data_IF_476721480540
#
_entry.id   IF_476721480540
#
_cell.length_a   1.000
_cell.length_b   1.000
_cell.length_c   1.000
_cell.angle_alpha   90.00
_cell.angle_beta   90.00
_cell.angle_gamma   90.00
#
_symmetry.space_group_name_H-M   'P 1'
#
loop_
_entity.id
_entity.type
_entity.pdbx_description
1 polymer ?
#
# COMPACT_ATOMS: atom_id res chain seq x y z
N UNK A 1 0.22 21.95 17.98
CA UNK A 1 0.40 21.50 17.00
C UNK A 1 1.85 20.55 17.59
N UNK A 2 2.07 19.01 17.49
CA UNK A 2 3.22 18.45 17.26
C UNK A 2 4.40 18.63 17.00
N UNK A 3 4.59 19.39 15.81
CA UNK A 3 5.24 18.96 14.60
C UNK A 3 6.27 20.27 15.49
N UNK A 4 5.87 21.73 16.14
CA UNK A 4 6.15 22.37 16.57
C UNK A 4 7.06 22.26 17.64
N UNK A 5 6.41 21.23 18.45
CA UNK A 5 7.42 20.73 19.97
C UNK A 5 8.85 20.13 19.27
N UNK A 6 8.81 19.20 18.28
CA UNK A 6 10.35 18.65 18.41
C UNK A 6 10.63 19.72 16.68
N UNK A 7 10.26 20.38 16.65
CA UNK A 7 11.02 21.68 15.43
C UNK A 7 10.35 22.76 15.99
N UNK A 8 11.15 23.06 17.13
CA UNK A 8 10.60 24.50 17.31
C UNK A 8 11.57 25.46 15.97
N UNK A 9 10.92 26.73 15.82
CA UNK A 9 10.88 27.42 14.44
C UNK A 9 11.03 28.97 15.43
N UNK A 10 11.73 29.20 16.15
CA UNK A 10 11.96 30.21 16.24
C UNK A 10 11.94 31.74 15.59
N UNK A 11 11.77 32.88 16.17
CA UNK A 11 11.58 33.98 15.23
C UNK A 11 12.97 34.10 14.07
N UNK A 12 14.04 34.36 15.07
CA UNK A 12 15.66 34.45 14.26
C UNK A 12 15.63 33.53 13.56
N UNK A 13 14.97 32.14 13.34
CA UNK A 13 15.45 30.88 12.17
C UNK A 13 14.56 31.18 11.30
N UNK A 14 13.01 32.10 11.29
CA UNK A 14 12.26 32.64 10.46
C UNK A 14 13.02 33.38 9.58
N UNK A 15 13.36 34.49 10.37
CA UNK A 15 14.05 35.73 9.91
C UNK A 15 15.18 35.24 8.55
N UNK A 16 16.29 34.77 9.07
CA UNK A 16 16.83 34.79 8.80
C UNK A 16 16.97 33.66 6.98
N UNK A 17 15.98 32.75 7.32
CA UNK A 17 15.34 31.78 6.47
C UNK A 17 14.82 32.69 4.97
N UNK A 18 14.21 33.63 5.44
CA UNK A 18 13.17 34.67 4.65
C UNK A 18 14.57 35.77 3.78
N UNK A 19 15.32 35.64 4.10
CA UNK A 19 16.72 36.85 3.55
C UNK A 19 17.27 35.52 2.59
N UNK A 20 17.06 34.33 2.73
CA UNK A 20 18.08 33.70 1.53
C UNK A 20 16.77 32.97 0.76
N UNK A 21 15.88 32.89 1.22
CA UNK A 21 14.53 32.63 0.23
C UNK A 21 14.19 33.99 -0.73
N UNK A 22 13.97 34.99 -0.12
CA UNK A 22 13.75 36.42 -1.26
C UNK A 22 15.15 36.58 -1.94
N UNK A 23 16.04 35.67 -2.10
CA UNK A 23 17.44 35.53 -2.76
C UNK A 23 17.35 34.95 -4.00
N UNK A 24 16.50 33.56 -3.72
CA UNK A 24 16.89 32.71 -4.61
C UNK A 24 16.06 33.18 -5.77
N UNK A 25 16.77 32.36 -7.11
CA UNK A 25 15.91 32.76 -8.32
C UNK A 25 14.77 32.05 -9.03
N UNK A 26 14.37 31.05 -8.00
CA UNK A 26 13.42 30.61 -8.08
C UNK A 26 12.70 30.63 -7.22
N UNK A 27 12.54 31.67 -6.30
CA UNK A 27 11.48 32.24 -5.10
C UNK A 27 10.17 32.68 -5.75
N UNK A 28 9.83 32.36 -7.05
CA UNK A 28 8.43 33.14 -7.52
C UNK A 28 8.32 31.83 -8.80
N UNK A 29 9.05 30.96 -9.06
CA UNK A 29 9.01 29.78 -9.76
C UNK A 29 7.98 28.56 -9.29
N UNK A 30 6.90 28.48 -10.09
CA UNK A 30 5.71 27.37 -9.74
C UNK A 30 6.53 25.76 -10.00
N UNK A 31 5.78 25.37 -8.95
CA UNK A 31 6.44 24.23 -9.37
C UNK A 31 5.52 22.97 -10.49
N UNK A 32 5.90 22.38 -10.92
CA UNK A 32 5.45 21.32 -12.45
C UNK A 32 4.11 21.28 -12.21
N UNK A 33 3.33 21.26 -13.27
CA UNK A 33 1.38 21.39 -12.66
C UNK A 33 1.58 19.53 -12.81
N UNK A 34 2.32 18.73 -13.11
CA UNK A 34 2.01 17.47 -12.81
C UNK A 34 2.25 17.00 -11.16
N UNK A 35 3.71 17.67 -10.31
CA UNK A 35 3.82 17.69 -9.63
C UNK A 35 2.85 18.28 -8.77
N UNK A 36 2.39 19.37 -8.69
CA UNK A 36 1.15 20.08 -7.99
C UNK A 36 -0.14 19.36 -8.27
N UNK A 37 -0.21 18.85 -9.29
CA UNK A 37 -1.31 17.30 -9.38
C UNK A 37 -1.38 16.21 -8.79
N UNK A 38 -0.19 15.95 -8.35
CA UNK A 38 0.15 14.61 -7.81
C UNK A 38 -0.28 14.91 -6.59
N UNK A 39 0.24 15.90 -5.84
CA UNK A 39 0.52 16.45 -4.36
C UNK A 39 -0.65 16.78 -4.23
N UNK A 40 -1.91 17.31 -4.70
CA UNK A 40 -3.26 17.71 -4.06
C UNK A 40 -3.95 16.48 -4.22
N UNK A 41 -3.86 15.71 -5.11
CA UNK A 41 -4.26 14.40 -5.32
C UNK A 41 -3.91 13.56 -3.95
N UNK A 42 -2.60 13.63 -3.50
CA UNK A 42 -2.08 13.13 -1.73
C UNK A 42 -2.93 13.82 -0.54
N UNK A 43 -3.19 15.12 -0.66
CA UNK A 43 -3.47 16.00 -0.01
C UNK A 43 -5.03 15.94 0.32
N UNK A 44 -5.80 15.14 -0.63
CA UNK A 44 -7.06 14.56 -0.53
C UNK A 44 -7.00 13.41 0.21
N UNK A 45 -6.42 12.23 -0.36
CA UNK A 45 -6.50 11.24 -0.20
C UNK A 45 -6.43 11.22 1.27
N UNK A 46 -5.42 11.33 1.92
CA UNK A 46 -4.43 11.72 3.62
C UNK A 46 -6.29 12.27 4.47
N UNK A 47 -6.55 13.62 3.35
CA UNK A 47 -7.61 13.82 4.39
C UNK A 47 -9.22 13.02 4.23
N UNK A 48 -9.22 12.47 3.47
CA UNK A 48 -10.50 11.49 3.74
C UNK A 48 -10.15 10.36 4.60
N UNK A 49 -9.24 9.91 4.25
CA UNK A 49 -8.72 8.62 5.37
C UNK A 49 -8.54 8.52 6.62
N UNK A 50 -7.69 10.05 6.94
CA UNK A 50 -7.34 10.05 7.89
C UNK A 50 -7.80 12.00 8.91
N UNK A 51 -8.16 12.62 8.18
CA UNK A 51 -9.19 13.42 8.70
C UNK A 51 -10.60 13.74 8.73
N UNK A 52 -10.97 12.89 8.42
CA UNK A 52 -12.81 12.49 8.02
C UNK A 52 -13.47 13.55 7.21
N UNK A 53 -14.80 13.42 6.97
CA UNK A 53 -15.32 13.56 5.68
C UNK A 53 -15.44 15.39 5.72
N UNK A 54 -15.70 15.73 6.90
CA UNK A 54 -15.98 17.29 6.70
C UNK A 54 -14.66 17.92 6.46
N UNK A 55 -13.21 17.62 7.00
CA UNK A 55 -12.13 17.98 6.78
C UNK A 55 -11.73 17.93 5.13
N UNK A 56 -11.98 16.85 4.51
CA UNK A 56 -11.88 16.64 3.20
C UNK A 56 -12.56 17.65 2.65
N UNK A 57 -13.84 17.17 2.14
CA UNK A 57 -14.84 18.40 1.99
C UNK A 57 -14.65 19.84 2.06
N UNK A 58 -14.18 20.09 2.87
CA UNK A 58 -13.22 21.79 3.40
C UNK A 58 -11.93 22.05 2.54
N UNK A 59 -11.43 21.20 2.33
CA UNK A 59 -10.17 20.55 1.32
C UNK A 59 -10.70 20.60 0.13
N UNK A 60 -11.47 20.07 -0.36
CA UNK A 60 -12.09 20.03 -1.78
C UNK A 60 -12.92 21.32 -2.49
N UNK A 61 -13.20 21.95 -1.59
CA UNK A 61 -13.75 23.28 -1.20
C UNK A 61 -12.95 24.55 -2.35
N UNK A 62 -11.71 23.94 -1.74
CA UNK A 62 -10.66 25.29 -2.17
C UNK A 62 -9.99 24.76 -3.49
N UNK A 63 -10.02 23.52 -3.83
CA UNK A 63 -9.57 23.05 -5.01
C UNK A 63 -10.56 22.22 -5.90
N UNK A 64 -12.17 23.50 -5.91
CA UNK A 64 -13.05 22.80 -6.96
C UNK A 64 -13.02 23.05 -8.41
N UNK A 65 -13.20 21.87 -9.32
CA UNK A 65 -12.71 21.42 -10.89
C UNK A 65 -11.58 20.95 -11.18
N UNK A 66 -10.83 20.90 -10.15
CA UNK A 66 -9.51 19.81 -9.70
C UNK A 66 -9.92 18.59 -9.74
N UNK A 67 -8.99 17.54 -10.98
CA UNK A 67 -8.43 16.29 -10.78
C UNK A 67 -8.36 16.03 -9.58
N UNK A 68 -7.90 16.55 -8.62
CA UNK A 68 -7.84 16.30 -7.00
C UNK A 68 -8.99 16.35 -6.13
N UNK A 69 -9.81 16.84 -6.51
CA UNK A 69 -11.30 17.25 -5.94
C UNK A 69 -11.97 16.35 -6.07
N UNK A 70 -12.15 15.85 -7.80
CA UNK A 70 -12.75 14.81 -8.15
C UNK A 70 -12.32 13.47 -7.80
N UNK A 71 -11.37 13.18 -7.38
CA UNK A 71 -10.38 11.87 -6.73
C UNK A 71 -10.52 11.77 -5.43
N UNK A 72 -10.58 12.90 -4.63
CA UNK A 72 -11.26 12.92 -2.73
C UNK A 72 -12.87 12.99 -2.93
N UNK A 73 -13.62 13.26 -3.89
CA UNK A 73 -15.15 12.95 -3.81
C UNK A 73 -14.88 11.48 -4.13
N UNK A 74 -14.49 10.46 -4.99
CA UNK A 74 -14.82 9.13 -5.82
C UNK A 74 -14.60 8.31 -4.10
N UNK A 75 -12.78 8.92 -3.48
CA UNK A 75 -12.58 7.79 -2.72
C UNK A 75 -13.44 8.46 -1.44
N UNK A 76 -13.97 9.34 -0.70
CA UNK A 76 -15.17 9.82 0.33
C UNK A 76 -16.24 9.25 -0.24
N UNK A 77 -16.47 8.94 -1.64
CA UNK A 77 -17.99 8.47 -1.62
C UNK A 77 -17.99 6.96 -1.57
N UNK A 78 -16.46 6.24 -2.04
CA UNK A 78 -16.30 4.81 -1.45
C UNK A 78 -16.48 4.51 -0.05
N UNK A 79 -15.60 5.42 1.21
CA UNK A 79 -15.55 4.95 2.17
C UNK A 79 -16.79 5.32 2.83
N UNK A 80 -17.75 6.14 2.44
CA UNK A 80 -18.88 6.77 3.25
C UNK A 80 -20.40 7.23 2.64
N UNK A 81 -20.11 6.75 1.10
CA UNK A 81 -21.35 6.65 0.67
C UNK A 81 -21.54 5.27 -0.35
N UNK A 82 -22.33 5.72 -1.79
CA UNK A 82 -22.93 4.16 -2.32
C UNK A 82 -22.06 3.52 -2.74
N UNK A 83 -21.49 2.62 -3.18
CA UNK A 83 -20.81 1.82 -3.96
C UNK A 83 -20.56 2.02 -5.50
N UNK A 84 -21.92 1.63 -5.97
CA UNK A 84 -22.05 2.19 -7.45
C UNK A 84 -21.80 3.53 -8.07
N UNK A 85 -22.22 4.66 -6.78
CA UNK A 85 -21.69 5.60 -7.30
C UNK A 85 -20.00 6.10 -7.11
N UNK A 86 -19.18 5.23 -6.26
CA UNK A 86 -18.09 5.07 -6.20
C UNK A 86 -17.51 5.02 -7.55
N UNK A 87 -17.85 3.71 -7.84
CA UNK A 87 -17.53 3.00 -9.16
C UNK A 87 -17.57 4.08 -10.03
N UNK A 88 -18.89 4.73 -10.70
CA UNK A 88 -19.08 5.80 -11.64
C UNK A 88 -18.30 7.04 -11.52
N UNK A 89 -18.21 7.74 -10.61
CA UNK A 89 -17.29 8.22 -10.26
C UNK A 89 -15.87 7.83 -10.39
N UNK A 90 -15.36 7.02 -9.99
CA UNK A 90 -13.97 6.38 -10.28
C UNK A 90 -13.24 5.85 -11.71
N UNK A 91 -14.90 5.37 -12.65
CA UNK A 91 -14.44 5.47 -13.91
C UNK A 91 -14.65 6.20 -14.73
N UNK A 92 -15.33 7.30 -14.49
CA UNK A 92 -14.48 9.28 -15.04
C UNK A 92 -13.71 9.86 -14.95
N UNK A 93 -12.77 9.11 -13.58
CA UNK A 93 -11.16 9.51 -13.62
C UNK A 93 -10.44 9.06 -13.91
N UNK A 94 -10.70 7.48 -14.32
CA UNK A 94 -9.64 6.37 -15.38
C UNK A 94 -10.37 7.14 -16.96
N UNK A 95 -11.23 7.53 -17.48
CA UNK A 95 -11.62 7.96 -18.81
C UNK A 95 -10.80 9.50 -18.77
N UNK A 96 -10.41 10.41 -17.90
CA UNK A 96 -9.73 11.61 -17.86
C UNK A 96 -8.37 11.03 -17.70
N UNK A 97 -7.98 10.24 -16.70
CA UNK A 97 -6.29 9.54 -17.05
C UNK A 97 -6.11 8.52 -16.97
N UNK A 98 -6.59 7.84 -18.43
CA UNK A 98 -6.34 5.98 -18.45
C UNK A 98 -4.98 5.46 -18.10
N UNK A 99 -3.93 6.54 -17.80
CA UNK A 99 -2.59 5.81 -17.42
C UNK A 99 -2.54 6.11 -16.09
N UNK A 100 -3.40 6.15 -15.25
CA UNK A 100 -3.62 6.53 -13.68
C UNK A 100 -3.54 5.53 -12.86
N UNK A 101 -2.18 4.72 -12.10
CA UNK A 101 -2.50 3.83 -11.50
C UNK A 101 -3.70 3.40 -10.37
N UNK A 102 -3.36 4.70 -9.66
CA UNK A 102 -4.17 5.30 -8.73
C UNK A 102 -5.68 5.47 -8.73
N UNK A 103 -6.16 5.37 -10.36
CA UNK A 103 -8.06 5.05 -10.34
C UNK A 103 -8.01 3.58 -10.75
N UNK A 104 -6.97 2.82 -11.15
CA UNK A 104 -6.97 1.39 -11.22
C UNK A 104 -7.21 0.60 -9.88
N UNK A 105 -6.47 1.36 -8.93
CA UNK A 105 -6.16 0.72 -7.38
C UNK A 105 -8.00 1.06 -6.91
N UNK A 106 -8.08 2.24 -6.96
CA UNK A 106 -9.56 2.53 -6.53
C UNK A 106 -10.85 2.26 -6.93
N UNK A 107 -10.80 1.72 -7.86
CA UNK A 107 -11.62 0.92 -8.64
C UNK A 107 -11.19 -0.68 -7.95
N UNK A 108 -10.19 -1.05 -8.21
CA UNK A 108 -10.13 -2.44 -6.99
C UNK A 108 -11.03 -2.39 -5.86
N UNK A 109 -10.47 -1.55 -5.38
CA UNK A 109 -11.00 -1.63 -3.82
C UNK A 109 -12.45 -1.44 -3.85
N UNK A 110 -13.02 -0.64 -4.80
CA UNK A 110 -14.65 -0.22 -4.65
C UNK A 110 -15.05 -2.00 -5.23
N UNK A 111 -14.35 -2.69 -6.40
CA UNK A 111 -14.97 -3.89 -7.10
C UNK A 111 -14.80 -4.86 -5.62
N UNK A 112 -13.59 -5.06 -5.09
CA UNK A 112 -13.53 -5.60 -3.57
C UNK A 112 -14.55 -5.21 -2.61
N UNK A 113 -15.02 -4.11 -2.55
CA UNK A 113 -16.38 -3.82 -1.40
C UNK A 113 -17.61 -4.84 -2.14
N UNK A 114 -18.03 -4.09 -3.51
CA UNK A 114 -19.02 -4.63 -4.25
C UNK A 114 -19.03 -5.98 -4.41
N UNK A 115 -18.26 -6.96 -4.20
CA UNK A 115 -18.11 -8.78 -3.77
C UNK A 115 -17.90 -9.03 -5.52
N UNK A 116 -17.06 -8.41 -5.78
CA UNK A 116 -16.80 -8.33 -7.76
C UNK A 116 -15.17 -9.07 -7.31
N UNK A 117 -14.78 -9.97 -6.83
CA UNK A 117 -13.54 -9.93 -6.83
C UNK A 117 -12.34 -10.37 -8.31
N UNK A 118 -13.37 -10.99 -8.87
CA UNK A 118 -12.41 -11.04 -10.44
C UNK A 118 -12.14 -9.99 -11.29
N UNK A 119 -13.21 -9.08 -11.26
CA UNK A 119 -13.07 -7.83 -11.80
C UNK A 119 -11.57 -6.81 -10.81
N UNK A 120 -11.75 -6.77 -9.40
CA UNK A 120 -10.89 -6.53 -8.90
C UNK A 120 -9.61 -6.29 -9.03
N UNK A 121 -9.60 -8.25 -9.14
CA UNK A 121 -8.22 -8.44 -9.60
C UNK A 121 -7.53 -7.72 -10.66
N UNK A 122 -8.14 -7.61 -12.34
CA UNK A 122 -8.03 -7.40 -13.06
C UNK A 122 -7.74 -5.98 -13.18
N UNK A 123 -8.49 -4.91 -12.07
CA UNK A 123 -8.38 -3.23 -11.87
C UNK A 123 -6.77 -3.51 -10.84
N UNK A 124 -6.77 -4.10 -9.94
CA UNK A 124 -5.26 -4.24 -9.83
C UNK A 124 -3.96 -4.47 -10.74
N UNK A 125 -4.71 -5.71 -11.16
CA UNK A 125 -3.56 -6.21 -12.44
C UNK A 125 -3.28 -4.38 -13.35
N UNK A 126 -4.40 -4.38 -14.06
CA UNK A 126 -4.10 -2.74 -14.63
C UNK A 126 -3.31 -1.65 -14.36
N UNK A 127 -3.58 -1.56 -12.71
CA UNK A 127 -3.12 -0.70 -12.02
C UNK A 127 -1.36 -1.33 -11.53
N UNK A 128 -1.29 -1.96 -11.95
CA UNK A 128 0.36 -2.85 -11.71
C UNK A 128 1.18 -2.67 -13.25
N UNK A 129 0.51 -2.52 -14.04
CA UNK A 129 0.88 -2.43 -15.38
C UNK A 129 1.36 -0.65 -15.20
N UNK A 130 0.85 -0.01 -14.78
CA UNK A 130 0.81 1.39 -14.68
C UNK A 130 1.45 2.11 -14.00
N UNK A 131 2.12 1.17 -12.90
CA UNK A 131 2.62 1.80 -11.35
C UNK A 131 4.03 1.93 -11.65
N UNK A 132 4.52 2.95 -12.53
CA UNK A 132 5.97 3.14 -12.65
C UNK A 132 6.61 3.04 -11.02
N UNK A 133 6.55 3.23 -10.03
CA UNK A 133 6.99 3.20 -8.88
C UNK A 133 7.05 1.47 -7.92
N UNK A 134 6.51 0.82 -8.85
CA UNK A 134 6.71 -0.73 -8.81
C UNK A 134 6.78 -1.15 -7.39
N UNK A 135 5.55 -0.32 -7.00
CA UNK A 135 5.26 -0.84 -5.72
C UNK A 135 4.86 -2.17 -5.10
N UNK A 136 5.02 -3.20 -3.68
CA UNK A 136 5.03 -3.85 -3.73
C UNK A 136 2.82 -4.13 -3.20
N UNK A 137 2.27 -3.28 -2.35
CA UNK A 137 1.20 -3.28 -2.27
C UNK A 137 0.62 -3.80 -3.43
N UNK A 138 0.68 -3.39 -4.76
CA UNK A 138 -0.41 -3.23 -6.20
C UNK A 138 -0.63 -5.09 -6.10
N UNK A 139 1.10 -5.92 -6.14
CA UNK A 139 0.65 -7.06 -6.70
C UNK A 139 0.26 -8.07 -5.47
N UNK A 140 -0.03 -7.64 -3.92
CA UNK A 140 -0.76 -8.35 -2.93
C UNK A 140 -2.01 -7.92 -3.28
N UNK A 141 -2.64 -6.97 -3.14
CA UNK A 141 -3.70 -6.25 -3.47
C UNK A 141 -4.52 -7.20 -4.71
N UNK A 142 -3.66 -7.40 -5.68
CA UNK A 142 -3.96 -8.53 -7.01
C UNK A 142 -3.88 -9.99 -5.83
N UNK A 143 -3.64 -10.38 -5.19
CA UNK A 143 -3.47 -11.79 -4.34
C UNK A 143 -4.76 -11.83 -3.58
N UNK A 144 -4.84 -10.43 -2.46
CA UNK A 144 -5.96 -10.76 -1.92
C UNK A 144 -7.66 -10.96 -3.33
N UNK A 145 -7.49 -10.47 -3.87
CA UNK A 145 -8.71 -10.35 -5.00
C UNK A 145 -8.86 -11.87 -5.51
N UNK A 146 -7.36 -12.14 -5.77
CA UNK A 146 -7.39 -13.45 -6.52
C UNK A 146 -7.82 -14.82 -5.37
N UNK A 147 -7.16 -14.43 -4.11
CA UNK A 147 -7.80 -15.40 -2.86
C UNK A 147 -9.48 -15.35 -2.80
N UNK A 148 -10.16 -13.88 -3.24
CA UNK A 148 -11.39 -13.76 -2.76
C UNK A 148 -12.26 -14.76 -4.10
N UNK A 149 -11.31 -15.17 -4.86
CA UNK A 149 -12.45 -15.74 -6.57
C UNK A 149 -12.32 -16.90 -5.70
N UNK A 150 -11.78 -17.61 -5.13
CA UNK A 150 -12.14 -19.09 -4.19
C UNK A 150 -11.83 -20.28 -5.04
N UNK A 151 -11.42 -20.03 -5.78
CA UNK A 151 -10.36 -21.27 -7.05
C UNK A 151 -9.30 -21.77 -6.84
N UNK A 152 -8.68 -23.19 -6.86
CA UNK A 152 -7.25 -23.51 -6.31
C UNK A 152 -6.31 -22.85 -7.71
N UNK A 153 -7.25 -22.72 -8.66
CA UNK A 153 -6.39 -21.80 -10.03
C UNK A 153 -5.53 -20.66 -9.15
N UNK A 154 -6.93 -19.80 -9.20
CA UNK A 154 -6.57 -18.18 -8.62
C UNK A 154 -5.81 -18.44 -7.24
N UNK A 155 -6.20 -18.86 -6.02
CA UNK A 155 -5.11 -19.46 -4.97
C UNK A 155 -3.44 -19.30 -5.16
N UNK A 156 -3.40 -20.25 -6.66
CA UNK A 156 -1.70 -20.71 -6.56
C UNK A 156 -1.49 -18.87 -7.79
N UNK A 157 -2.16 -18.54 -8.38
CA UNK A 157 -2.06 -17.35 -8.76
C UNK A 157 -2.03 -15.81 -7.84
N UNK A 158 -2.80 -16.19 -6.63
CA UNK A 158 -2.41 -15.01 -5.55
C UNK A 158 -1.06 -15.62 -4.75
N UNK A 159 -0.57 -16.70 -4.78
CA UNK A 159 0.64 -16.88 -3.58
C UNK A 159 1.56 -16.04 -5.00
N UNK A 160 1.92 -16.32 -6.09
CA UNK A 160 2.93 -15.88 -6.61
C UNK A 160 2.76 -14.13 -6.92
N UNK A 161 1.19 -13.57 -6.77
CA UNK A 161 1.49 -12.07 -6.80
C UNK A 161 1.33 -11.54 -5.04
N UNK A 162 1.08 -11.89 -4.50
CA UNK A 162 1.61 -11.74 -2.90
C UNK A 162 3.11 -11.99 -2.61
N UNK A 163 4.02 -13.16 -3.49
CA UNK A 163 5.04 -13.12 -2.85
C UNK A 163 6.00 -11.86 -4.17
N UNK A 164 5.53 -11.52 -4.82
CA UNK A 164 5.83 -10.82 -6.03
C UNK A 164 6.47 -9.29 -5.20
N UNK A 165 4.99 -8.97 -4.62
CA UNK A 165 4.47 -7.92 -3.64
C UNK A 165 5.58 -7.73 -2.82
N UNK A 166 5.75 -8.48 -1.78
CA UNK A 166 6.95 -9.09 -0.63
C UNK A 166 8.04 -8.89 -1.10
N UNK A 167 8.63 -9.32 -1.98
CA UNK A 167 9.73 -9.05 -2.15
C UNK A 167 10.13 -7.82 -2.51
N UNK A 168 9.35 -6.52 -2.38
CA UNK A 168 9.66 -5.33 -2.79
C UNK A 168 9.26 -4.57 -1.66
N UNK A 169 8.00 -5.30 -0.62
CA UNK A 169 7.71 -4.59 0.40
C UNK A 169 7.72 -5.46 1.40
N UNK A 170 9.10 -5.78 2.27
CA UNK A 170 9.12 -7.18 3.02
C UNK A 170 8.37 -6.30 4.67
N UNK A 171 7.53 -5.51 4.10
CA UNK A 171 7.37 -5.03 5.94
C UNK A 171 5.54 -5.17 5.67
N UNK A 172 5.02 -5.27 4.70
CA UNK A 172 3.70 -5.68 4.40
C UNK A 172 3.17 -6.63 5.54
N UNK A 173 3.32 -6.55 7.25
CA UNK A 173 1.97 -7.49 7.14
C UNK A 173 0.88 -8.19 6.89
N UNK A 174 -0.03 -7.38 6.26
CA UNK A 174 -1.54 -8.15 5.66
C UNK A 174 -0.64 -8.95 4.50
N UNK A 175 0.09 -8.15 3.62
CA UNK A 175 0.78 -9.60 2.19
C UNK A 175 1.14 -10.91 3.05
N UNK A 176 1.86 -10.99 4.43
CA UNK A 176 1.96 -12.24 4.59
C UNK A 176 1.01 -12.82 5.24
N UNK A 177 0.10 -12.12 5.85
CA UNK A 177 -1.07 -12.57 6.37
C UNK A 177 -2.12 -13.49 5.12
N UNK A 178 -2.08 -12.88 4.16
CA UNK A 178 -2.91 -13.31 2.75
C UNK A 178 -1.68 -14.56 2.35
N UNK A 179 -0.98 -14.12 2.21
CA UNK A 179 0.32 -15.51 1.89
C UNK A 179 0.53 -16.97 2.76
N UNK A 180 -0.23 -16.60 4.24
CA UNK A 180 -0.03 -17.62 5.26
C UNK A 180 -1.45 -18.52 4.99
N UNK A 181 -2.61 -17.85 4.89
CA UNK A 181 -3.59 -17.89 4.06
C UNK A 181 -4.47 -18.62 2.90
N UNK A 182 -3.30 -18.33 1.89
CA UNK A 182 -3.31 -18.93 0.97
C UNK A 182 -2.82 -20.12 0.85
N UNK A 183 -1.54 -20.04 1.54
CA UNK A 183 -0.97 -21.11 1.24
C UNK A 183 -2.01 -22.45 2.09
N UNK A 184 -2.42 -22.36 3.34
CA UNK A 184 -3.18 -23.20 4.23
C UNK A 184 -4.43 -23.31 3.21
N UNK A 185 -5.01 -22.70 2.55
CA UNK A 185 -6.08 -23.24 2.09
C UNK A 185 -5.83 -24.35 0.61
N UNK A 186 -4.60 -23.91 -0.07
CA UNK A 186 -3.65 -24.82 -0.98
C UNK A 186 -3.08 -26.03 -0.50
N UNK A 187 -3.34 -26.05 1.21
CA UNK A 187 -2.60 -27.92 1.90
C UNK A 187 -1.43 -27.58 2.04
N UNK A 188 -0.45 -26.40 1.73
CA UNK A 188 0.66 -25.94 1.95
C UNK A 188 1.32 -25.37 3.25
N UNK A 189 1.04 -26.39 4.03
CA UNK A 189 1.26 -26.19 5.68
C UNK A 189 2.48 -25.38 6.02
N UNK A 190 3.78 -26.13 5.40
CA UNK A 190 5.53 -26.01 5.90
C UNK A 190 5.32 -24.29 5.24
N UNK A 191 4.71 -23.81 3.64
CA UNK A 191 4.86 -22.45 3.19
C UNK A 191 3.74 -21.58 4.21
N UNK A 192 3.08 -22.11 4.53
CA UNK A 192 2.15 -20.62 5.65
C UNK A 192 2.90 -21.19 7.21
N UNK A 193 3.41 -21.77 7.58
CA UNK A 193 4.33 -21.86 8.71
C UNK A 193 5.02 -20.98 8.52
N UNK A 194 5.95 -20.76 7.33
CA UNK A 194 6.69 -20.01 6.63
C UNK A 194 6.67 -18.09 6.32
N UNK A 195 5.59 -18.38 5.69
CA UNK A 195 5.07 -16.64 5.61
C UNK A 195 4.67 -16.43 7.35
N UNK A 196 4.47 -16.58 8.03
CA UNK A 196 4.12 -16.48 9.34
C UNK A 196 5.37 -16.04 10.15
N UNK A 197 6.67 -17.04 9.82
CA UNK A 197 7.87 -16.33 10.47
C UNK A 197 8.20 -15.18 9.34
N UNK A 198 8.01 -14.89 8.54
CA UNK A 198 8.36 -14.04 7.60
C UNK A 198 7.41 -12.60 8.42
N UNK A 199 6.44 -13.02 8.47
CA UNK A 199 5.55 -11.70 8.91
C UNK A 199 6.23 -11.63 10.28
N UNK A 200 6.40 -12.41 11.39
CA UNK A 200 7.13 -11.82 12.74
C UNK A 200 8.59 -11.17 12.43
N UNK A 201 9.27 -12.22 11.77
CA UNK A 201 10.57 -11.22 11.36
C UNK A 201 10.68 -9.69 11.06
N UNK A 202 9.78 -9.59 9.95
CA UNK A 202 9.91 -8.08 9.72
C UNK A 202 8.91 -7.08 10.58
N UNK A 203 7.91 -7.72 11.45
CA UNK A 203 7.45 -6.98 12.51
C UNK A 203 8.39 -6.72 13.62
N UNK A 204 9.61 -7.56 13.27
CA UNK A 204 10.73 -7.76 15.02
C UNK A 204 10.49 -8.20 16.00
N UNK A 205 9.49 -9.24 16.20
CA UNK A 205 8.79 -10.50 16.86
C UNK A 205 10.01 -11.76 16.51
N UNK A 206 11.25 -11.20 16.84
CA UNK A 206 12.19 -12.66 16.24
C UNK A 206 12.17 -13.69 16.90
N UNK A 207 10.94 -13.52 18.63
CA UNK A 207 10.79 -14.99 19.17
C UNK A 207 9.82 -15.46 18.44
N UNK A 208 8.77 -15.04 17.88
CA UNK A 208 8.03 -16.01 17.54
C UNK A 208 8.34 -16.33 15.99
N UNK A 209 8.99 -15.70 15.08
CA UNK A 209 9.49 -15.86 13.92
C UNK A 209 10.14 -17.33 14.14
N UNK A 210 11.16 -17.51 14.60
CA UNK A 210 12.20 -18.95 15.07
C UNK A 210 10.83 -20.10 15.25
N UNK A 211 10.25 -19.81 16.15
CA UNK A 211 8.81 -20.99 16.40
C UNK A 211 8.51 -21.56 15.46
N UNK A 212 7.74 -20.15 14.44
CA UNK A 212 7.44 -20.35 12.90
C UNK A 212 8.17 -20.95 11.82
N UNK A 213 9.46 -20.65 11.96
CA UNK A 213 10.23 -20.73 11.20
C UNK A 213 11.05 -22.46 11.30
N UNK A 214 10.93 -22.59 12.44
CA UNK A 214 11.75 -24.28 13.11
C UNK A 214 10.69 -25.25 12.20
N UNK A 215 9.19 -24.71 12.59
CA UNK A 215 8.08 -25.99 12.22
C UNK A 215 7.78 -25.75 10.75
N UNK A 216 8.04 -24.55 9.78
CA UNK A 216 8.15 -24.45 8.19
C UNK A 216 9.38 -25.56 7.91
N UNK A 217 10.72 -25.50 8.46
CA UNK A 217 11.90 -25.86 8.17
C UNK A 217 12.19 -27.42 8.41
N UNK A 218 10.90 -28.20 9.55
CA UNK A 218 10.87 -29.19 9.69
C UNK A 218 9.98 -30.29 8.52
N UNK A 219 9.40 -29.61 7.85
CA UNK A 219 8.38 -30.22 7.02
C UNK A 219 8.67 -30.15 5.44
N UNK A 220 9.81 -29.18 5.48
CA UNK A 220 10.34 -28.56 3.71
C UNK A 220 11.77 -29.98 3.60
N UNK A 221 11.52 -30.00 2.65
CA UNK A 221 13.16 -30.68 1.89
C UNK A 221 14.34 -30.14 2.20
N UNK A 222 15.51 -30.45 3.03
CA UNK A 222 16.49 -29.93 3.12
C UNK A 222 17.49 -29.42 2.02
N UNK A 223 17.75 -27.90 2.29
CA UNK A 223 18.83 -27.23 1.27
C UNK A 223 17.37 -26.84 0.38
N UNK A 224 16.34 -26.86 0.35
CA UNK A 224 15.05 -26.17 -1.07
C UNK A 224 15.28 -24.72 -0.54
N UNK A 225 14.93 -23.72 -1.28
CA UNK A 225 14.81 -22.16 -0.97
C UNK A 225 13.86 -21.24 0.02
N UNK A 226 13.07 -22.63 -0.06
CA UNK A 226 11.90 -22.31 1.28
C UNK A 226 12.62 -22.62 2.74
N UNK A 227 13.04 -23.28 2.72
CA UNK A 227 14.28 -23.82 3.89
C UNK A 227 15.41 -23.27 4.27
N UNK A 228 15.94 -23.11 3.65
CA UNK A 228 17.24 -21.88 3.34
C UNK A 228 16.72 -20.66 4.31
N UNK A 229 15.54 -19.92 3.38
CA UNK A 229 14.54 -18.93 4.15
C UNK A 229 14.37 -19.12 5.83
N UNK A 230 14.00 -20.03 5.86
CA UNK A 230 13.50 -20.47 7.31
C UNK A 230 14.78 -21.01 8.36
N UNK A 231 15.80 -21.10 7.73
CA UNK A 231 17.23 -21.56 8.28
C UNK A 231 17.60 -19.85 8.28
N UNK A 232 17.88 -18.76 7.92
CA UNK A 232 18.01 -17.61 7.95
C UNK A 232 17.31 -17.42 9.08
N UNK A 233 16.05 -17.13 9.39
CA UNK A 233 15.50 -17.03 10.21
C UNK A 233 15.49 -17.27 11.58
N UNK A 234 15.66 -18.61 11.49
CA UNK A 234 16.43 -19.18 13.05
C UNK A 234 17.77 -18.76 13.30
N UNK A 235 18.51 -18.48 12.34
CA UNK A 235 20.04 -18.64 12.68
C UNK A 235 19.76 -16.78 13.11
N UNK A 236 19.00 -16.09 12.57
CA UNK A 236 18.91 -14.87 13.03
C UNK A 236 19.24 -14.59 14.81
N UNK A 237 20.32 -13.50 14.69
CA UNK A 237 20.69 -12.98 16.23
C UNK A 237 20.50 -11.69 15.62
N UNK A 238 19.52 -10.89 16.78
CA UNK A 238 19.31 -9.11 16.82
C UNK A 238 20.99 -8.70 17.29
N UNK A 239 20.98 -7.71 17.12
CA UNK A 239 22.46 -6.66 17.10
C UNK A 239 21.95 -6.14 18.60
N UNK A 240 23.06 -6.23 19.91
CA UNK A 240 22.92 -5.87 20.50
C UNK A 240 23.04 -4.47 21.34
N UNK A 241 23.05 -3.78 19.94
CA UNK A 241 23.80 -2.45 20.29
C UNK A 241 22.57 -1.39 20.29
N UNK A 242 22.24 -1.25 21.23
CA UNK A 242 21.07 -0.03 21.40
C UNK A 242 22.14 1.17 20.30
N UNK A 243 21.85 1.87 19.48
CA UNK A 243 22.13 3.27 19.15
C UNK A 243 21.26 4.29 20.00
#
# INVERSE_FOLDING_TARGET
DPYRISHPMPQDRIANLEVLVKQDPNVDRPDPPALQQRHDMMRVKIAVYMEGQAAASRLMRKMQGTLAAQYGDAQSTYLFGNIAAALAKTNALIRAQPKNAYFQELRGDILMKANKPKEAADAYAKAVSLDSARSGLLPVSVGQALMAVGTPDSLKKAVVQINNGLGRDKENSAGYRYLAQAYGELGDIPGAELATAESHFYSGNYKDAKIFAMRAQQQMKRGEPRWLRAQDIINYKPSTKIK
#
